data_IF_524728888971
#
_entry.id   IF_524728888971
#
_cell.length_a   1.000
_cell.length_b   1.000
_cell.length_c   1.000
_cell.angle_alpha   90.00
_cell.angle_beta   90.00
_cell.angle_gamma   90.00
#
_symmetry.space_group_name_H-M   'P 1'
#
loop_
_entity.id
_entity.type
_entity.pdbx_description
1 polymer ?
#
# COMPACT_ATOMS: atom_id res chain seq x y z
N UNK A 1 -15.89 -6.57 6.19
CA UNK A 1 -14.69 -6.76 4.62
C UNK A 1 -13.99 -5.90 5.15
N UNK A 2 -12.97 -6.98 5.01
CA UNK A 2 -11.50 -6.26 5.64
C UNK A 2 -10.84 -6.23 4.08
N UNK A 3 -10.32 -5.44 3.91
CA UNK A 3 -9.82 -5.61 2.83
C UNK A 3 -7.90 -4.98 3.52
N UNK A 4 -6.81 -5.85 2.97
CA UNK A 4 -5.56 -5.55 3.55
C UNK A 4 -5.33 -4.39 2.46
N UNK A 5 -4.89 -3.51 2.69
CA UNK A 5 -4.51 -1.95 2.28
C UNK A 5 -2.67 -1.96 2.90
N UNK A 6 -2.47 -2.32 1.55
CA UNK A 6 -0.81 -2.15 1.54
C UNK A 6 -0.51 -0.86 0.94
N UNK A 7 -0.49 0.26 1.71
CA UNK A 7 0.06 1.63 1.33
C UNK A 7 1.38 1.77 0.83
N UNK A 8 1.94 2.04 -0.34
CA UNK A 8 3.41 2.75 -0.64
C UNK A 8 3.87 3.92 -0.99
N UNK A 9 4.43 4.37 -0.49
CA UNK A 9 5.24 5.91 -0.71
C UNK A 9 6.48 5.86 -1.70
N UNK A 10 7.10 6.79 -2.18
CA UNK A 10 8.42 7.31 -2.41
C UNK A 10 9.04 8.16 -1.43
N UNK A 11 10.24 7.47 -1.20
CA UNK A 11 10.97 8.01 -0.10
C UNK A 11 11.00 9.55 -0.48
N UNK A 12 10.64 9.92 0.38
CA UNK A 12 11.55 10.98 0.85
C UNK A 12 11.86 11.25 2.51
N UNK A 13 13.31 11.10 3.11
CA UNK A 13 13.23 10.71 4.40
C UNK A 13 12.82 11.45 5.37
N UNK A 14 11.75 10.99 6.17
CA UNK A 14 11.63 11.53 7.92
C UNK A 14 10.75 10.33 7.91
N UNK A 15 11.16 9.39 9.30
CA UNK A 15 10.59 8.43 10.05
C UNK A 15 9.26 9.16 11.34
N UNK A 16 8.39 9.16 10.59
CA UNK A 16 7.28 9.33 11.84
C UNK A 16 6.58 8.01 12.30
N UNK A 17 6.32 7.14 13.14
CA UNK A 17 5.26 6.01 13.59
C UNK A 17 4.44 6.03 12.86
N UNK A 18 3.91 5.19 12.73
CA UNK A 18 2.58 4.52 11.70
C UNK A 18 1.25 4.58 12.74
N UNK A 19 0.28 5.88 12.10
CA UNK A 19 -0.75 5.85 13.06
C UNK A 19 -0.89 5.05 12.13
N UNK A 20 -2.21 3.82 12.29
CA UNK A 20 -2.95 3.14 11.88
C UNK A 20 -4.06 3.60 11.01
N UNK A 21 -3.22 3.55 9.39
CA UNK A 21 -4.06 4.11 8.33
C UNK A 21 -5.37 3.94 7.90
N UNK A 22 -6.45 4.83 7.55
CA UNK A 22 -8.09 4.78 7.86
C UNK A 22 -7.95 5.06 5.87
N UNK A 23 -8.81 4.32 5.19
CA UNK A 23 -9.38 4.69 3.80
C UNK A 23 -9.90 6.11 4.05
N UNK A 24 -11.04 5.98 5.10
CA UNK A 24 -11.38 7.41 5.24
C UNK A 24 -10.04 8.46 5.02
N UNK A 25 -9.20 8.64 5.34
CA UNK A 25 -7.86 9.41 5.40
C UNK A 25 -6.95 9.74 4.02
N UNK A 26 -7.89 8.80 2.80
CA UNK A 26 -7.21 9.19 1.41
C UNK A 26 -8.45 9.93 0.44
N UNK A 27 -8.21 10.73 -0.35
CA UNK A 27 -8.88 10.60 -1.69
C UNK A 27 -8.39 10.40 -2.70
N UNK A 28 -9.33 9.64 -3.36
CA UNK A 28 -8.70 9.07 -4.63
C UNK A 28 -8.45 10.29 -5.91
N UNK A 29 -7.37 9.70 -6.36
CA UNK A 29 -6.54 10.55 -7.62
C UNK A 29 -6.69 9.68 -8.83
N UNK A 30 -5.96 8.97 -8.91
CA UNK A 30 -6.34 8.25 -10.11
C UNK A 30 -5.89 6.74 -9.78
N UNK A 31 -6.43 5.73 -10.83
CA UNK A 31 -6.29 4.12 -10.75
C UNK A 31 -5.23 3.95 -11.99
N UNK A 32 -4.21 3.11 -11.29
CA UNK A 32 -2.80 2.92 -12.48
C UNK A 32 -3.08 1.88 -13.12
N UNK A 33 -3.84 1.16 -12.45
CA UNK A 33 -3.44 -0.60 -13.05
C UNK A 33 -5.13 -1.32 -12.52
N UNK A 34 -5.32 -2.14 -13.09
CA UNK A 34 -6.62 -3.53 -12.65
C UNK A 34 -6.22 -4.53 -13.25
N UNK A 35 -5.88 -5.43 -12.74
CA UNK A 35 -4.93 -6.69 -13.35
C UNK A 35 -5.54 -8.29 -11.95
N UNK A 36 -4.95 -9.11 -12.27
CA UNK A 36 -4.76 -9.95 -11.89
C UNK A 36 -4.42 -10.41 -10.66
N UNK A 37 -3.57 -8.90 -10.00
CA UNK A 37 -2.60 -8.84 -8.60
C UNK A 37 -3.31 -8.00 -7.97
N UNK A 38 -4.77 -7.71 -8.12
CA UNK A 38 -5.40 -6.76 -7.71
C UNK A 38 -5.41 -5.32 -8.82
N UNK A 39 -5.88 -4.07 -7.79
CA UNK A 39 -6.27 -2.85 -8.31
C UNK A 39 -5.15 -2.17 -7.49
N UNK A 40 -4.56 -0.89 -8.68
CA UNK A 40 -3.68 0.26 -7.65
C UNK A 40 -3.68 1.35 -8.12
N UNK A 41 -3.79 2.18 -6.72
CA UNK A 41 -4.58 3.68 -6.63
C UNK A 41 -3.18 4.55 -6.59
N UNK A 42 -3.73 5.77 -7.03
CA UNK A 42 -2.96 7.05 -6.53
C UNK A 42 -3.66 7.73 -5.38
N UNK A 43 -3.52 7.87 -4.51
CA UNK A 43 -4.27 8.45 -3.44
C UNK A 43 -3.46 9.18 -2.61
N UNK A 44 -4.00 10.17 -2.16
CA UNK A 44 -4.04 11.95 -1.45
C UNK A 44 -4.57 11.00 -0.05
N UNK A 45 -2.73 11.54 0.54
CA UNK A 45 -2.91 11.49 2.05
C UNK A 45 -3.82 12.65 3.20
N UNK A 46 -4.88 12.44 3.37
CA UNK A 46 -4.95 14.24 3.67
C UNK A 46 -4.58 14.68 5.03
N UNK A 47 -4.52 14.24 5.63
CA UNK A 47 -3.42 14.41 6.77
C UNK A 47 -2.19 15.05 6.35
N UNK A 48 -1.21 14.37 5.34
CA UNK A 48 0.31 14.66 5.23
C UNK A 48 -0.04 15.47 4.27
N UNK A 49 -0.90 15.15 3.31
CA UNK A 49 -1.14 15.91 2.18
C UNK A 49 -0.13 15.23 0.90
N UNK A 50 0.19 14.24 0.95
CA UNK A 50 1.72 13.05 0.35
C UNK A 50 0.47 12.56 -0.92
N UNK A 51 0.98 11.73 -1.59
CA UNK A 51 0.45 11.43 -2.93
C UNK A 51 1.15 9.59 -2.77
N UNK A 52 0.45 8.94 -2.42
CA UNK A 52 0.61 7.56 -1.82
C UNK A 52 -0.14 6.33 -2.51
N UNK A 53 0.40 5.10 -3.08
CA UNK A 53 0.30 4.49 -4.18
C UNK A 53 -0.45 3.43 -3.14
N UNK A 54 -1.97 2.74 -3.12
CA UNK A 54 -2.44 1.77 -2.66
C UNK A 54 -2.84 0.79 -3.67
N UNK A 55 -2.70 -0.47 -2.73
CA UNK A 55 -2.64 -1.92 -3.27
C UNK A 55 -3.75 -2.33 -3.33
N UNK A 56 -5.29 -2.41 -4.03
CA UNK A 56 -5.90 -3.14 -3.00
C UNK A 56 -6.27 -4.97 -3.72
N UNK A 57 -5.69 -5.69 -2.46
CA UNK A 57 -5.63 -7.24 -3.39
C UNK A 57 -7.09 -7.95 -3.04
N UNK A 58 -7.59 -8.82 -3.34
CA UNK A 58 -8.63 -9.48 -2.98
C UNK A 58 -8.22 -11.15 -2.49
N UNK A 59 -8.64 -10.35 -1.07
CA UNK A 59 -8.13 -10.98 0.13
C UNK A 59 -9.19 -12.59 0.82
N UNK A 60 -9.66 -12.88 -0.63
CA UNK A 60 -11.05 -13.91 -0.09
C UNK A 60 -10.61 -15.72 -0.44
N UNK A 61 -9.34 -15.75 -0.96
CA UNK A 61 -8.55 -16.92 -1.15
C UNK A 61 -7.69 -17.60 -0.44
N UNK A 62 -7.28 -18.65 0.23
CA UNK A 62 -5.90 -19.08 1.00
C UNK A 62 -4.87 -18.56 0.36
N UNK A 63 -5.33 -19.33 -1.17
CA UNK A 63 -3.90 -18.81 -1.94
C UNK A 63 -3.44 -17.43 -2.34
N UNK A 64 -4.22 -16.79 -2.31
CA UNK A 64 -4.27 -15.21 -3.14
C UNK A 64 -3.54 -14.62 -1.44
N UNK A 65 -3.94 -15.18 -0.15
CA UNK A 65 -3.61 -14.69 0.85
C UNK A 65 -2.05 -14.61 1.26
N UNK A 66 -1.77 -16.45 0.89
CA UNK A 66 -0.31 -16.41 0.85
C UNK A 66 0.71 -15.54 -0.20
N UNK A 67 0.12 -15.20 -1.00
CA UNK A 67 0.91 -14.41 -2.62
C UNK A 67 0.89 -12.80 -1.34
N UNK A 68 -0.48 -12.70 -0.86
CA UNK A 68 -0.27 -11.09 -0.21
C UNK A 68 0.96 -10.93 1.09
N UNK A 69 0.98 -12.11 1.66
CA UNK A 69 1.70 -12.39 2.39
C UNK A 69 3.21 -12.19 2.16
N UNK A 70 3.39 -12.99 1.21
CA UNK A 70 4.95 -13.71 1.05
C UNK A 70 5.15 -11.81 -0.12
N UNK A 71 4.12 -11.11 -0.80
CA UNK A 71 4.69 -9.78 -1.42
C UNK A 71 5.11 -8.91 -0.20
N UNK A 72 4.33 -8.37 0.74
CA UNK A 72 4.41 -7.72 2.04
C UNK A 72 5.97 -8.14 2.81
N UNK A 73 6.44 -9.74 3.04
CA UNK A 73 7.49 -9.61 3.83
C UNK A 73 8.68 -9.89 2.45
N UNK A 74 8.42 -9.80 1.09
CA UNK A 74 9.56 -9.54 0.82
C UNK A 74 10.22 -7.74 0.58
N UNK A 75 8.68 -6.82 0.48
CA UNK A 75 9.01 -5.25 0.55
C UNK A 75 9.62 -5.31 2.09
N UNK A 76 9.30 -5.98 2.96
CA UNK A 76 10.18 -5.52 4.15
C UNK A 76 11.78 -5.89 4.32
N UNK A 77 11.97 -6.66 3.35
CA UNK A 77 13.35 -6.99 3.21
C UNK A 77 14.13 -6.28 2.59
N UNK A 78 13.73 -5.55 1.22
CA UNK A 78 14.12 -5.23 0.32
C UNK A 78 14.37 -3.62 -0.01
N UNK A 79 14.21 -3.22 1.59
CA UNK A 79 14.13 -1.95 1.91
C UNK A 79 15.58 -0.72 0.76
N UNK A 80 14.87 0.28 0.44
CA UNK A 80 16.42 0.79 -0.25
C UNK A 80 16.08 2.17 -1.12
N UNK A 81 17.09 2.92 -1.10
CA UNK A 81 16.26 4.38 -1.86
C UNK A 81 15.73 3.98 -3.21
N UNK A 82 15.88 2.89 -3.95
CA UNK A 82 14.99 2.49 -5.19
C UNK A 82 14.40 1.45 -5.40
N UNK A 83 13.80 1.09 -4.13
CA UNK A 83 12.72 0.20 -3.94
C UNK A 83 11.25 1.30 -3.49
N UNK A 84 10.11 0.29 -3.51
CA UNK A 84 9.42 1.40 -2.84
C UNK A 84 9.03 0.46 -1.13
N UNK A 85 8.76 1.90 -0.44
CA UNK A 85 8.53 1.61 0.90
C UNK A 85 7.20 1.23 1.20
N UNK A 86 6.88 0.07 2.12
CA UNK A 86 5.67 -0.28 2.51
C UNK A 86 5.41 0.69 3.61
N UNK A 87 4.58 1.09 3.71
CA UNK A 87 3.74 2.74 4.91
C UNK A 87 2.78 2.06 6.04
N UNK A 88 2.41 0.90 5.83
CA UNK A 88 0.91 0.09 6.18
C UNK A 88 0.10 -0.73 5.15
N UNK A 89 -0.49 -1.77 6.51
CA UNK A 89 -0.79 -2.94 5.73
C UNK A 89 -2.04 -2.99 6.53
#
# INVERSE_FOLDING_TARGET
MEFLLDVFAMSSGGQKPPLKRKWSDYQFEDELSSGAFGRIYVMKHLPSGELEVIKSLPYKKEDKIKIADEEVNMLNQAKSPYTVNLIDT
#
